data_IF_905527523721
#
_entry.id   IF_905527523721
#
_cell.length_a   1.000
_cell.length_b   1.000
_cell.length_c   1.000
_cell.angle_alpha   90.00
_cell.angle_beta   90.00
_cell.angle_gamma   90.00
#
_symmetry.space_group_name_H-M   'P 1'
#
loop_
_entity.id
_entity.type
_entity.pdbx_description
1 polymer ?
#
# COMPACT_ATOMS: atom_id res chain seq x y z
N UNK A 1 6.96 -2.57 31.33
CA UNK A 1 6.43 -2.95 29.96
C UNK A 1 7.53 -2.54 29.15
N UNK A 2 7.32 -3.83 28.18
CA UNK A 2 7.79 -4.31 26.54
C UNK A 2 7.57 -2.93 25.90
N UNK A 3 8.21 -2.48 25.57
CA UNK A 3 7.66 -1.44 24.33
C UNK A 3 7.56 -2.16 23.00
N UNK A 4 6.62 -2.02 22.30
CA UNK A 4 6.21 -3.21 21.71
C UNK A 4 7.22 -3.08 20.27
N UNK A 5 7.70 -4.33 19.06
CA UNK A 5 8.65 -3.51 18.14
C UNK A 5 7.78 -3.04 17.11
N UNK A 6 8.18 -2.38 16.01
CA UNK A 6 7.64 -1.76 15.67
C UNK A 6 7.60 -2.69 13.70
N UNK A 7 6.60 -2.68 12.95
CA UNK A 7 6.60 -3.13 11.67
C UNK A 7 6.76 -2.36 10.75
N UNK A 8 7.80 -2.35 9.72
CA UNK A 8 7.81 -1.45 8.87
C UNK A 8 7.56 -2.21 7.19
N UNK A 9 7.35 -2.11 6.36
CA UNK A 9 7.19 -2.22 5.17
C UNK A 9 7.82 -1.33 3.97
N UNK A 10 8.99 -1.93 3.43
CA UNK A 10 9.49 -1.60 2.65
C UNK A 10 9.05 -1.78 1.02
N UNK A 11 8.57 -0.99 0.10
CA UNK A 11 8.02 -1.27 -1.24
C UNK A 11 9.36 -0.71 -1.86
N UNK A 12 9.64 -1.50 -3.07
CA UNK A 12 10.76 -0.96 -4.01
C UNK A 12 10.38 -1.39 -5.47
N UNK A 13 11.01 -0.62 -6.60
CA UNK A 13 10.73 -0.40 -8.31
C UNK A 13 11.82 0.38 -8.76
N UNK A 14 12.45 -0.60 -9.64
CA UNK A 14 13.82 -0.23 -10.57
C UNK A 14 13.69 -0.83 -11.52
N UNK A 15 15.05 -0.48 -12.18
CA UNK A 15 15.45 -0.98 -13.41
C UNK A 15 16.14 -2.76 -13.14
N UNK A 16 15.61 -3.86 -13.70
CA UNK A 16 16.25 -4.96 -13.66
C UNK A 16 17.22 -4.93 -13.31
N UNK A 17 18.36 -5.60 -12.09
CA UNK A 17 19.59 -5.72 -12.34
C UNK A 17 20.23 -6.19 -11.20
N UNK A 18 21.63 -7.09 -11.31
CA UNK A 18 21.60 -8.17 -10.51
C UNK A 18 22.11 -7.49 -9.11
N UNK A 19 21.71 -8.39 -7.84
CA UNK A 19 22.56 -7.68 -6.25
C UNK A 19 21.44 -6.64 -5.67
N UNK A 20 20.09 -6.38 -6.30
CA UNK A 20 19.12 -5.50 -5.95
C UNK A 20 18.81 -6.44 -3.94
N UNK A 21 18.54 -7.34 -4.23
CA UNK A 21 18.16 -8.50 -3.62
C UNK A 21 19.21 -8.16 -2.08
N UNK A 22 20.38 -8.79 -2.59
CA UNK A 22 21.85 -8.61 -1.61
C UNK A 22 21.79 -7.48 -0.55
N UNK A 23 21.71 -5.87 -1.68
CA UNK A 23 22.02 -4.80 -1.22
C UNK A 23 20.40 -4.52 -0.22
N UNK A 24 19.61 -4.27 -0.71
CA UNK A 24 18.23 -4.59 0.38
C UNK A 24 18.59 -5.15 1.84
N UNK A 25 18.79 -6.67 1.69
CA UNK A 25 18.94 -7.35 2.85
C UNK A 25 19.83 -7.32 3.38
N UNK A 26 21.05 -7.29 2.69
CA UNK A 26 22.53 -6.45 3.74
C UNK A 26 22.53 -5.27 4.10
N UNK A 27 21.92 -3.77 3.46
CA UNK A 27 21.03 -2.99 4.54
C UNK A 27 20.38 -3.04 5.81
N UNK A 28 19.15 -3.83 5.39
CA UNK A 28 18.21 -4.29 7.05
C UNK A 28 19.24 -5.18 8.03
N UNK A 29 19.85 -6.53 7.39
CA UNK A 29 20.92 -7.11 8.26
C UNK A 29 21.67 -6.45 9.07
N UNK A 30 22.19 -5.44 8.27
CA UNK A 30 23.31 -4.53 9.11
C UNK A 30 22.92 -3.76 10.15
N UNK A 31 22.20 -3.58 9.90
CA UNK A 31 20.83 -2.88 10.88
C UNK A 31 20.68 -3.58 12.03
N UNK A 32 21.07 -4.75 12.29
CA UNK A 32 20.36 -5.53 13.12
C UNK A 32 18.64 -6.14 12.79
N UNK A 33 18.37 -5.74 11.68
CA UNK A 33 16.86 -5.90 11.34
C UNK A 33 16.22 -7.13 11.24
N UNK A 34 15.13 -7.23 11.62
CA UNK A 34 14.68 -8.88 11.48
C UNK A 34 13.93 -8.97 10.23
N UNK A 35 13.81 -9.50 9.18
CA UNK A 35 13.20 -9.70 8.02
C UNK A 35 12.30 -10.94 8.42
N UNK A 36 10.85 -10.51 8.15
CA UNK A 36 9.55 -11.51 8.33
C UNK A 36 9.31 -11.98 7.48
N UNK A 37 9.18 -11.42 6.13
CA UNK A 37 8.58 -11.29 5.37
C UNK A 37 9.64 -10.81 3.50
N UNK A 38 9.76 -11.44 2.88
CA UNK A 38 10.17 -10.76 1.47
C UNK A 38 9.95 -11.45 0.21
N UNK A 39 8.96 -10.84 -0.48
CA UNK A 39 9.02 -11.05 -2.04
C UNK A 39 9.45 -10.34 -2.89
N UNK A 40 9.77 -10.76 -4.25
CA UNK A 40 10.26 -9.79 -5.25
C UNK A 40 9.41 -10.23 -6.61
N UNK A 41 9.93 -9.98 -7.83
CA UNK A 41 9.02 -9.70 -8.87
C UNK A 41 10.12 -9.07 -9.89
N UNK A 42 10.74 -9.84 -11.07
CA UNK A 42 11.23 -9.25 -11.85
C UNK A 42 9.97 -9.66 -13.22
N UNK A 43 9.79 -8.35 -13.90
CA UNK A 43 8.98 -8.20 -14.89
C UNK A 43 9.87 -8.36 -16.17
N UNK A 44 9.94 -9.28 -16.98
CA UNK A 44 10.71 -9.68 -18.17
C UNK A 44 9.79 -9.07 -19.34
N UNK A 45 9.07 -8.43 -19.09
CA UNK A 45 8.55 -7.49 -20.19
C UNK A 45 8.93 -6.21 -20.22
N UNK A 46 9.05 -5.54 -19.08
CA UNK A 46 9.43 -4.07 -18.98
C UNK A 46 10.97 -3.71 -18.46
N UNK A 47 11.21 -5.22 -18.13
CA UNK A 47 12.56 -5.00 -17.47
C UNK A 47 12.85 -4.61 -15.82
N UNK A 48 11.71 -4.73 -15.33
CA UNK A 48 11.42 -3.82 -14.15
C UNK A 48 11.38 -4.85 -12.82
N UNK A 49 12.26 -4.77 -11.80
CA UNK A 49 12.36 -5.13 -10.48
C UNK A 49 11.07 -4.55 -9.76
N UNK A 50 10.53 -5.44 -8.93
CA UNK A 50 9.55 -5.14 -7.81
C UNK A 50 9.86 -5.70 -6.89
N UNK A 51 9.87 -5.35 -4.84
CA UNK A 51 10.56 -5.80 -4.11
C UNK A 51 9.81 -5.23 -2.95
N UNK A 52 9.10 -6.44 -1.96
CA UNK A 52 7.79 -6.18 -1.24
C UNK A 52 8.60 -6.90 0.09
N UNK A 53 9.36 -5.87 1.42
CA UNK A 53 10.25 -6.76 2.01
C UNK A 53 9.03 -6.09 3.95
N UNK A 54 8.50 -7.02 4.36
CA UNK A 54 8.58 -6.38 6.23
C UNK A 54 9.83 -7.21 6.72
N UNK A 55 9.95 -5.83 7.84
CA UNK A 55 10.67 -5.91 8.94
C UNK A 55 10.04 -5.40 10.21
N UNK A 56 11.30 -5.75 11.41
CA UNK A 56 10.81 -5.26 12.51
C UNK A 56 12.48 -4.86 12.89
N UNK A 57 11.97 -3.49 13.70
CA UNK A 57 12.55 -2.73 14.42
C UNK A 57 12.28 -2.81 16.14
N UNK A 58 13.79 -3.12 16.35
CA UNK A 58 13.69 -3.34 17.57
C UNK A 58 13.01 -1.80 18.53
N UNK A 59 12.55 -1.99 19.72
CA UNK A 59 12.63 -0.20 20.61
C UNK A 59 13.13 0.60 20.36
N UNK A 60 14.38 0.17 20.87
CA UNK A 60 16.04 0.74 20.51
C UNK A 60 16.60 1.08 19.49
N UNK A 61 15.75 0.71 18.26
CA UNK A 61 16.46 0.22 16.97
C UNK A 61 16.18 1.49 15.96
N UNK A 62 16.96 2.07 14.72
CA UNK A 62 16.22 3.59 14.26
C UNK A 62 14.71 3.86 14.20
N UNK A 63 14.82 4.84 14.27
CA UNK A 63 13.20 5.70 13.85
C UNK A 63 13.08 5.75 11.99
N UNK A 64 12.21 5.83 11.66
CA UNK A 64 11.38 5.72 9.91
C UNK A 64 12.64 6.73 9.21
N UNK A 65 12.56 7.97 9.55
CA UNK A 65 13.33 9.05 9.14
C UNK A 65 14.64 8.64 8.77
N UNK A 66 15.48 8.24 10.02
CA UNK A 66 16.88 7.21 10.21
C UNK A 66 17.23 6.57 9.20
N UNK A 67 15.89 5.55 9.44
CA UNK A 67 16.02 4.64 7.56
C UNK A 67 15.93 4.95 6.72
N UNK A 68 15.35 6.40 6.21
CA UNK A 68 14.85 6.57 5.21
C UNK A 68 16.05 7.19 4.72
N UNK A 69 16.35 8.00 5.37
CA UNK A 69 17.82 8.86 5.32
C UNK A 69 19.09 7.61 4.69
N UNK A 70 19.23 6.66 5.66
CA UNK A 70 20.16 5.42 5.35
C UNK A 70 20.19 4.56 4.23
N UNK A 71 18.86 4.30 3.69
CA UNK A 71 18.06 3.70 2.69
C UNK A 71 18.43 4.42 1.42
N UNK A 72 18.29 5.72 1.72
CA UNK A 72 18.69 6.48 0.40
C UNK A 72 19.89 6.62 -0.59
N UNK A 73 20.95 6.11 0.08
CA UNK A 73 22.23 5.97 -0.38
C UNK A 73 22.48 4.66 -0.81
N UNK A 74 21.77 3.74 -1.22
CA UNK A 74 21.37 2.59 -1.98
C UNK A 74 20.75 2.35 -2.33
N UNK A 75 19.12 3.26 -2.77
CA UNK A 75 18.16 3.59 -3.79
C UNK A 75 18.34 4.28 -4.78
N UNK A 76 19.58 5.41 -4.27
CA UNK A 76 20.61 6.56 -5.19
C UNK A 76 21.29 5.45 -6.30
N UNK A 77 22.03 4.44 -5.97
CA UNK A 77 22.66 3.35 -6.50
C UNK A 77 22.15 2.87 -7.73
N UNK A 78 20.96 2.20 -7.46
CA UNK A 78 20.08 1.32 -8.24
C UNK A 78 18.83 2.20 -8.96
N UNK A 79 18.74 3.14 -8.60
CA UNK A 79 17.71 4.36 -9.17
C UNK A 79 16.32 3.70 -9.03
N UNK A 80 16.38 3.88 -7.55
CA UNK A 80 15.26 3.07 -6.89
C UNK A 80 14.08 4.02 -7.33
N UNK A 81 12.72 3.65 -6.57
CA UNK A 81 11.40 4.01 -6.27
C UNK A 81 10.99 3.47 -5.05
N UNK A 82 10.73 4.01 -4.04
CA UNK A 82 10.35 3.22 -3.21
C UNK A 82 10.35 3.92 -1.91
N UNK A 83 9.20 3.35 -0.67
CA UNK A 83 8.60 3.90 -0.15
C UNK A 83 8.93 2.86 1.28
N UNK A 84 9.15 3.74 2.32
CA UNK A 84 8.70 2.69 3.66
C UNK A 84 7.27 2.87 4.67
N UNK A 85 6.82 2.46 4.52
CA UNK A 85 5.68 2.47 5.20
C UNK A 85 5.73 1.64 6.77
N UNK A 86 4.88 2.53 7.68
CA UNK A 86 4.77 2.13 8.85
C UNK A 86 3.51 1.08 9.27
N UNK A 87 3.35 -0.12 9.63
CA UNK A 87 2.18 -0.48 9.58
C UNK A 87 1.29 -0.34 10.77
N UNK A 88 1.53 0.29 11.92
CA UNK A 88 0.48 1.09 12.37
C UNK A 88 0.03 2.26 12.21
N UNK A 89 0.59 2.35 10.89
CA UNK A 89 -0.28 3.57 10.37
C UNK A 89 -1.24 3.28 9.01
N UNK A 90 -2.66 3.11 9.22
CA UNK A 90 -3.98 2.30 8.80
C UNK A 90 -3.76 3.63 7.21
N UNK A 91 -3.72 2.81 5.85
CA UNK A 91 -3.78 4.01 5.36
C UNK A 91 -5.35 4.15 4.96
N UNK A 92 -5.77 5.23 4.25
CA UNK A 92 -6.96 5.42 3.82
C UNK A 92 -7.18 5.36 2.35
N UNK A 93 -8.37 4.37 2.05
CA UNK A 93 -8.72 4.22 0.84
C UNK A 93 -10.11 4.22 0.53
N UNK A 94 -10.02 5.07 -1.00
CA UNK A 94 -10.84 5.36 -1.68
C UNK A 94 -11.53 3.98 -2.13
N UNK A 95 -12.75 3.67 -1.53
CA UNK A 95 -13.25 2.41 -2.72
C UNK A 95 -14.15 2.92 -3.86
N UNK A 96 -13.77 2.69 -5.25
CA UNK A 96 -14.54 2.58 -6.45
C UNK A 96 -15.35 1.68 -6.97
N UNK A 97 -16.56 1.65 -6.80
CA UNK A 97 -17.67 0.61 -7.51
C UNK A 97 -18.45 0.74 -8.70
N UNK A 98 -18.64 -0.33 -8.97
CA UNK A 98 -19.59 -0.27 -9.93
C UNK A 98 -21.10 -1.15 -9.84
N UNK A 99 -21.52 -1.95 -10.52
CA UNK A 99 -22.93 -2.55 -10.51
C UNK A 99 -22.69 -3.63 -9.09
N UNK A 100 -21.64 -4.66 -9.77
CA UNK A 100 -21.27 -5.85 -9.15
C UNK A 100 -20.57 -5.57 -7.69
N UNK A 101 -21.22 -6.61 -6.75
CA UNK A 101 -21.59 -6.48 -5.49
C UNK A 101 -20.15 -6.88 -4.42
N UNK A 102 -19.62 -7.82 -5.38
CA UNK A 102 -18.95 -9.58 -4.54
C UNK A 102 -17.35 -9.07 -3.95
N UNK A 103 -16.96 -8.16 -5.04
CA UNK A 103 -15.71 -7.57 -4.48
C UNK A 103 -15.69 -6.44 -3.47
N UNK A 104 -16.87 -5.88 -2.93
CA UNK A 104 -16.59 -5.01 -1.98
C UNK A 104 -17.35 -5.27 -1.08
N UNK A 105 -18.53 -6.95 -1.00
CA UNK A 105 -18.92 -7.51 0.11
C UNK A 105 -17.19 -8.27 1.23
N UNK A 106 -16.28 -8.86 0.02
CA UNK A 106 -15.41 -9.62 0.77
C UNK A 106 -14.66 -7.98 1.53
N UNK A 107 -14.35 -6.57 0.36
CA UNK A 107 -13.29 -5.88 1.05
C UNK A 107 -14.20 -5.27 2.58
N UNK A 108 -15.64 -5.12 2.60
CA UNK A 108 -16.12 -4.67 4.07
C UNK A 108 -16.49 -5.95 5.18
N UNK A 109 -16.51 -7.16 4.55
CA UNK A 109 -16.54 -8.01 5.59
C UNK A 109 -14.66 -7.95 6.28
N UNK A 110 -13.66 -7.81 5.55
CA UNK A 110 -12.40 -8.30 6.18
C UNK A 110 -12.15 -6.76 6.79
N UNK A 111 -12.55 -5.92 6.32
CA UNK A 111 -12.80 -4.33 7.05
C UNK A 111 -12.98 -4.48 8.36
N UNK A 112 -14.39 -5.17 8.86
CA UNK A 112 -15.50 -5.43 9.35
C UNK A 112 -14.75 -6.22 10.43
N UNK A 113 -13.67 -7.16 10.23
CA UNK A 113 -13.07 -8.24 11.18
C UNK A 113 -11.63 -8.12 10.95
N UNK A 114 -11.20 -6.63 10.65
CA UNK A 114 -10.34 -6.35 11.21
C UNK A 114 -8.98 -7.10 10.81
N UNK A 115 -9.15 -7.75 9.43
CA UNK A 115 -8.66 -8.50 8.68
C UNK A 115 -7.52 -7.07 7.23
N UNK A 116 -8.65 -7.02 7.34
CA UNK A 116 -7.78 -5.37 6.58
C UNK A 116 -7.78 -4.47 7.02
N UNK A 117 -6.42 -3.90 7.51
CA UNK A 117 -6.03 -2.72 8.15
C UNK A 117 -5.83 -1.29 7.94
N UNK A 118 -6.88 -0.96 7.07
CA UNK A 118 -7.14 0.00 6.20
C UNK A 118 -8.40 1.32 7.54
N UNK A 119 -8.50 2.39 6.95
CA UNK A 119 -9.73 3.24 7.02
C UNK A 119 -9.97 3.27 5.38
N UNK A 120 -11.42 3.14 5.26
CA UNK A 120 -12.55 3.59 4.52
C UNK A 120 -13.00 4.79 4.74
N UNK A 121 -12.84 6.01 4.03
CA UNK A 121 -13.38 7.23 4.42
C UNK A 121 -14.86 7.17 3.37
N UNK A 122 -14.78 6.56 2.31
CA UNK A 122 -15.84 6.75 2.05
C UNK A 122 -15.82 5.56 0.46
N UNK A 123 -16.90 5.12 0.07
CA UNK A 123 -17.14 4.07 -1.16
C UNK A 123 -17.80 5.20 -2.13
N UNK A 124 -17.42 5.40 -3.50
CA UNK A 124 -18.40 6.00 -5.15
C UNK A 124 -18.68 5.00 -5.71
N UNK A 125 -19.38 4.80 -6.69
CA UNK A 125 -19.85 4.31 -7.10
C UNK A 125 -20.68 5.32 -8.56
N UNK A 126 -20.86 4.73 -9.72
CA UNK A 126 -21.53 4.82 -10.90
C UNK A 126 -23.16 4.96 -10.46
N UNK A 127 -23.33 3.74 -9.65
CA UNK A 127 -24.37 3.03 -9.77
C UNK A 127 -25.24 2.76 -8.50
N UNK A 128 -26.31 3.56 -8.00
CA UNK A 128 -26.84 3.48 -6.58
C UNK A 128 -26.91 2.44 -5.52
N UNK A 129 -26.85 1.28 -6.31
CA UNK A 129 -27.41 -0.51 -6.00
C UNK A 129 -26.82 -0.33 -4.48
N UNK A 130 -25.32 -0.16 -4.81
CA UNK A 130 -24.55 -0.97 -3.45
C UNK A 130 -24.61 0.03 -2.26
N UNK A 131 -25.85 1.71 -2.55
CA UNK A 131 -25.40 2.33 -1.02
C UNK A 131 -25.99 1.72 -0.13
N UNK A 132 -27.24 1.16 0.37
CA UNK A 132 -27.82 0.25 1.38
C UNK A 132 -26.68 -0.40 2.00
N UNK A 133 -25.81 -1.59 1.17
CA UNK A 133 -25.15 -2.17 1.92
C UNK A 133 -23.44 -1.53 2.65
N UNK A 134 -22.92 -0.61 1.91
CA UNK A 134 -21.89 0.71 2.53
C UNK A 134 -22.29 1.40 3.48
N UNK A 135 -24.03 1.69 3.49
CA UNK A 135 -24.02 2.89 5.20
C UNK A 135 -24.52 1.84 5.87
N UNK A 136 -24.70 0.43 5.92
CA UNK A 136 -24.84 -0.10 7.46
C UNK A 136 -23.33 0.10 7.83
N UNK A 137 -22.48 -0.90 6.77
CA UNK A 137 -21.28 -0.72 7.96
C UNK A 137 -20.75 0.69 8.16
N UNK A 138 -21.72 1.98 8.19
CA UNK A 138 -21.19 3.44 8.13
C UNK A 138 -20.58 4.21 8.09
N UNK A 139 -20.32 3.39 6.40
CA UNK A 139 -19.34 4.10 5.55
C UNK A 139 -20.10 5.54 4.97
N UNK A 140 -19.90 6.58 4.45
CA UNK A 140 -20.12 7.12 3.66
C UNK A 140 -19.97 6.77 1.73
N UNK A 141 -21.33 6.64 1.45
CA UNK A 141 -21.72 6.59 0.08
C UNK A 141 -21.91 7.70 -0.69
N UNK A 142 -21.28 8.01 -2.18
CA UNK A 142 -21.30 9.01 -2.95
C UNK A 142 -21.38 8.25 -4.35
N UNK A 143 -22.97 8.62 -4.88
CA UNK A 143 -23.56 8.25 -6.14
C UNK A 143 -23.17 9.25 -7.01
N UNK A 144 -21.73 8.74 -7.97
CA UNK A 144 -20.75 9.39 -9.70
C UNK A 144 -21.83 9.29 -10.20
N UNK A 145 -23.00 9.51 -11.00
CA UNK A 145 -23.61 8.64 -12.08
C UNK A 145 -22.74 9.16 -13.41
N UNK A 146 -22.16 8.31 -14.23
CA UNK A 146 -21.37 8.33 -15.28
C UNK A 146 -21.85 8.09 -16.66
N UNK A 147 -22.31 9.51 -17.34
CA UNK A 147 -22.74 9.86 -18.74
C UNK A 147 -21.60 9.88 -19.75
N UNK A 148 -22.18 10.30 -20.96
CA UNK A 148 -21.42 10.03 -22.22
C UNK A 148 -20.37 11.61 -21.92
N UNK A 149 -21.21 12.56 -21.60
CA UNK A 149 -21.16 13.78 -21.26
C UNK A 149 -20.26 14.09 -19.79
N UNK A 150 -20.21 13.08 -18.93
CA UNK A 150 -19.50 12.99 -18.14
C UNK A 150 -18.45 12.43 -17.38
N UNK A 151 -18.28 11.25 -18.90
CA UNK A 151 -16.88 10.55 -18.08
C UNK A 151 -16.19 10.98 -18.10
N UNK A 152 -15.59 12.06 -18.92
CA UNK A 152 -14.07 12.55 -18.62
C UNK A 152 -13.51 13.35 -17.73
N UNK A 153 -14.91 13.95 -16.58
CA UNK A 153 -14.52 14.83 -15.78
C UNK A 153 -14.94 13.83 -14.68
N UNK A 154 -15.39 12.55 -14.69
CA UNK A 154 -15.34 12.05 -13.62
C UNK A 154 -14.00 10.71 -13.70
N UNK A 155 -13.72 10.50 -14.94
CA UNK A 155 -12.48 10.02 -14.79
C UNK A 155 -11.30 10.39 -14.09
N UNK A 156 -11.60 11.81 -14.46
CA UNK A 156 -10.44 12.69 -13.55
C UNK A 156 -9.86 12.58 -12.32
N UNK A 157 -11.77 12.08 -11.56
CA UNK A 157 -11.28 12.06 -9.87
C UNK A 157 -10.62 10.78 -9.58
N UNK A 158 -10.42 10.10 -10.34
CA UNK A 158 -9.64 8.55 -10.50
C UNK A 158 -8.56 9.11 -10.22
N UNK A 159 -7.91 9.90 -10.84
CA UNK A 159 -6.32 10.43 -11.65
C UNK A 159 -5.61 11.44 -10.45
N UNK A 160 -6.27 11.76 -9.97
CA UNK A 160 -6.16 12.46 -8.89
C UNK A 160 -5.70 12.22 -7.38
N UNK A 161 -5.65 10.94 -7.27
CA UNK A 161 -5.40 10.22 -5.71
C UNK A 161 -4.34 9.38 -6.19
N UNK A 162 -3.87 9.25 -7.54
CA UNK A 162 -2.57 7.90 -7.45
C UNK A 162 -1.44 8.75 -7.68
#
# INVERSE_FOLDING_TARGET
MSEAKKTYVLTISCADTVGIVAAVSGFLAGLGLFITESSHYGDTETDRFFMRTVFEVQPSGPSKPELEKAFGEIADRFAMTWKIHDTAVKPRVLILVSKFDHCLNDLLYRYRTGTLPIEIPAVASNHPDLQRVVEWHGIPFYHLPVTKETKAEQEEIGRAHV
#
